data_IF_926832561394
#
_entry.id   IF_926832561394
#
_cell.length_a   1.000
_cell.length_b   1.000
_cell.length_c   1.000
_cell.angle_alpha   90.00
_cell.angle_beta   90.00
_cell.angle_gamma   90.00
#
_symmetry.space_group_name_H-M   'P 1'
#
loop_
_entity.id
_entity.type
_entity.pdbx_description
1 polymer ?
#
# COMPACT_ATOMS: atom_id res chain seq x y z
N UNK A 1 20.86 -13.70 -0.53
CA UNK A 1 19.60 -12.68 -0.69
C UNK A 1 17.93 -13.26 -0.12
N UNK A 2 17.36 -13.86 -1.62
CA UNK A 2 16.33 -14.89 -1.02
C UNK A 2 15.67 -15.42 0.13
N UNK A 3 16.76 -16.34 0.44
CA UNK A 3 16.68 -17.20 1.83
C UNK A 3 16.31 -16.07 2.93
N UNK A 4 17.40 -15.09 3.13
CA UNK A 4 17.77 -14.05 4.02
C UNK A 4 16.22 -13.19 4.70
N UNK A 5 15.18 -13.26 3.33
CA UNK A 5 14.38 -12.41 2.86
C UNK A 5 13.08 -13.74 3.35
N UNK A 6 13.09 -14.65 3.11
CA UNK A 6 12.02 -15.84 3.79
C UNK A 6 11.58 -16.04 5.31
N UNK A 7 12.91 -15.51 6.18
CA UNK A 7 13.19 -15.36 7.01
C UNK A 7 12.31 -14.19 7.82
N UNK A 8 11.86 -13.36 7.04
CA UNK A 8 10.91 -12.38 7.34
C UNK A 8 9.53 -12.30 7.61
N UNK A 9 9.21 -14.08 7.25
CA UNK A 9 7.97 -13.92 7.64
C UNK A 9 7.47 -14.36 8.42
N UNK A 10 6.36 -13.59 8.90
CA UNK A 10 5.42 -13.71 10.07
C UNK A 10 3.83 -13.96 9.36
N UNK A 11 3.65 -14.93 10.57
CA UNK A 11 2.15 -15.35 10.75
C UNK A 11 1.10 -14.41 11.65
N UNK A 12 0.47 -14.06 11.55
CA UNK A 12 -0.47 -13.79 12.13
C UNK A 12 -1.56 -14.35 13.28
N UNK A 13 -1.39 -14.28 14.87
CA UNK A 13 -2.23 -15.07 15.76
C UNK A 13 -3.42 -16.21 14.73
N UNK A 14 -4.67 -14.55 14.18
CA UNK A 14 -5.57 -14.96 13.77
C UNK A 14 -5.75 -15.99 12.20
N UNK A 15 -4.57 -16.28 12.00
CA UNK A 15 -4.47 -17.19 10.80
C UNK A 15 -4.27 -18.18 11.10
N UNK A 16 -3.57 -18.44 12.71
CA UNK A 16 -4.20 -20.33 12.80
C UNK A 16 -5.79 -20.25 13.58
N UNK A 17 -6.20 -19.27 13.87
CA UNK A 17 -7.53 -19.49 14.43
C UNK A 17 -8.65 -19.88 13.36
N UNK A 18 -8.19 -18.75 12.37
CA UNK A 18 -9.40 -19.57 11.17
C UNK A 18 -8.93 -20.90 10.53
N UNK A 19 -7.39 -20.67 10.18
CA UNK A 19 -7.31 -22.42 9.77
C UNK A 19 -7.74 -23.95 10.99
N UNK A 20 -7.76 -23.43 12.26
CA UNK A 20 -8.35 -24.03 13.17
C UNK A 20 -9.92 -24.07 12.72
N UNK A 21 -10.48 -23.39 12.87
CA UNK A 21 -12.43 -22.71 12.69
C UNK A 21 -12.38 -23.25 11.08
N UNK A 22 -11.59 -23.24 10.04
CA UNK A 22 -11.93 -23.71 8.63
C UNK A 22 -11.91 -25.27 8.69
N UNK A 23 -11.17 -25.92 9.55
CA UNK A 23 -11.35 -27.40 9.58
C UNK A 23 -12.32 -27.83 10.40
N UNK A 24 -12.59 -27.53 11.33
CA UNK A 24 -13.84 -27.90 12.22
C UNK A 24 -15.21 -27.65 11.40
N UNK A 25 -15.42 -26.51 10.62
CA UNK A 25 -16.50 -25.93 9.61
C UNK A 25 -16.91 -26.68 7.87
N UNK A 26 -15.45 -27.64 7.90
CA UNK A 26 -15.33 -28.13 6.50
C UNK A 26 -14.99 -27.23 5.47
N UNK A 27 -14.47 -26.15 5.72
CA UNK A 27 -14.00 -24.68 4.85
C UNK A 27 -12.66 -25.15 5.01
N UNK A 28 -11.89 -26.12 5.29
CA UNK A 28 -10.24 -26.22 4.72
C UNK A 28 -9.51 -26.10 3.46
N UNK A 29 -10.94 -26.47 2.69
CA UNK A 29 -10.22 -26.22 1.14
C UNK A 29 -9.99 -25.35 0.43
N UNK A 30 -11.02 -24.56 0.89
CA UNK A 30 -11.44 -23.31 0.32
C UNK A 30 -10.52 -22.15 1.63
N UNK A 31 -9.90 -22.52 2.36
CA UNK A 31 -8.71 -21.65 3.13
C UNK A 31 -7.98 -21.88 2.52
N UNK A 32 -7.84 -23.17 2.04
CA UNK A 32 -6.01 -23.26 1.15
C UNK A 32 -5.62 -22.62 0.10
N UNK A 33 -7.21 -22.84 -1.08
CA UNK A 33 -6.86 -22.39 -2.14
C UNK A 33 -6.55 -20.52 -1.79
N UNK A 34 -7.50 -19.99 -0.75
CA UNK A 34 -6.99 -18.65 -0.61
C UNK A 34 -6.16 -18.35 -0.16
N UNK A 35 -5.46 -18.92 0.85
CA UNK A 35 -3.96 -18.71 1.56
C UNK A 35 -3.15 -18.64 -0.18
N UNK A 36 -2.99 -19.82 -0.82
CA UNK A 36 -2.20 -19.82 -2.17
C UNK A 36 -2.37 -18.57 -2.88
N UNK A 37 -3.97 -18.35 -3.20
CA UNK A 37 -3.83 -16.64 -3.90
C UNK A 37 -3.37 -15.55 -3.60
N UNK A 38 -3.57 -16.11 -1.76
CA UNK A 38 -2.53 -14.32 -1.46
C UNK A 38 -1.35 -14.61 -0.85
N UNK A 39 -0.24 -15.55 -1.01
CA UNK A 39 0.96 -15.99 -1.44
C UNK A 39 1.35 -15.61 -2.50
N UNK A 40 0.76 -16.10 -3.82
CA UNK A 40 0.87 -15.81 -4.64
C UNK A 40 1.13 -14.08 -5.28
N UNK A 41 0.25 -13.67 -4.57
CA UNK A 41 -0.43 -12.11 -4.80
C UNK A 41 0.84 -11.44 -4.07
N UNK A 42 1.50 -11.63 -3.09
CA UNK A 42 2.52 -11.00 -1.86
C UNK A 42 3.87 -11.37 -2.82
N UNK A 43 3.73 -12.74 -3.25
CA UNK A 43 5.20 -12.95 -3.44
C UNK A 43 5.75 -12.12 -5.21
N UNK A 44 4.59 -11.85 -5.81
CA UNK A 44 4.29 -10.51 -6.77
C UNK A 44 4.81 -8.75 -6.20
N UNK A 45 4.91 -8.89 -5.66
CA UNK A 45 4.93 -7.59 -4.46
C UNK A 45 7.03 -7.33 -3.96
N UNK A 46 7.06 -8.84 -3.75
CA UNK A 46 8.43 -9.19 -2.90
C UNK A 46 9.18 -9.16 -4.34
N UNK A 47 8.76 -9.66 -5.45
CA UNK A 47 9.67 -10.05 -6.96
C UNK A 47 10.28 -8.39 -7.03
N UNK A 48 9.34 -7.87 -7.15
CA UNK A 48 9.41 -6.51 -7.76
C UNK A 48 10.42 -5.58 -6.67
N UNK A 49 10.26 -5.73 -5.71
CA UNK A 49 10.99 -5.12 -4.80
C UNK A 49 12.46 -5.83 -4.53
N UNK A 50 12.81 -7.28 -4.39
CA UNK A 50 14.06 -7.49 -4.54
C UNK A 50 14.37 -6.77 -6.53
N UNK A 51 13.65 -7.05 -7.82
CA UNK A 51 14.47 -6.39 -8.48
C UNK A 51 14.91 -4.60 -8.56
N UNK A 52 14.24 -4.15 -7.94
CA UNK A 52 14.44 -2.93 -7.34
C UNK A 52 15.91 -2.59 -6.09
N UNK A 53 15.86 -3.75 -5.63
CA UNK A 53 17.02 -3.81 -4.77
C UNK A 53 16.53 -3.15 -3.41
N UNK A 54 15.19 -3.12 -3.24
CA UNK A 54 14.52 -2.74 -1.57
C UNK A 54 14.50 -4.10 -0.66
N UNK A 55 14.55 -3.49 0.35
CA UNK A 55 14.72 -4.30 1.04
C UNK A 55 13.46 -4.49 1.63
N UNK A 56 12.73 -6.15 1.85
CA UNK A 56 12.22 -6.37 2.91
C UNK A 56 11.89 -5.73 4.46
N UNK A 57 11.40 -5.44 4.86
CA UNK A 57 11.10 -5.09 6.59
C UNK A 57 10.71 -6.46 7.15
N UNK A 58 9.13 -7.11 6.72
CA UNK A 58 8.80 -8.04 6.83
C UNK A 58 7.70 -8.43 5.80
N UNK A 59 7.35 -9.82 5.63
CA UNK A 59 6.00 -10.57 5.13
C UNK A 59 4.76 -10.60 6.32
N UNK A 60 3.93 -10.01 6.43
CA UNK A 60 2.54 -9.94 7.50
C UNK A 60 1.42 -11.32 6.68
N UNK A 61 1.25 -12.27 7.27
CA UNK A 61 0.47 -13.07 6.41
C UNK A 61 -1.12 -13.40 7.92
N UNK A 62 -2.08 -12.67 6.77
CA UNK A 62 -3.29 -11.96 7.38
C UNK A 62 -4.20 -12.99 7.20
N UNK A 63 -5.09 -13.43 7.75
CA UNK A 63 -6.50 -14.67 7.49
C UNK A 63 -7.33 -13.24 6.09
N UNK A 64 -6.98 -12.51 6.29
CA UNK A 64 -7.67 -11.89 5.42
C UNK A 64 -6.83 -11.10 4.14
N UNK A 65 -5.50 -11.36 4.07
CA UNK A 65 -5.17 -10.94 2.79
C UNK A 65 -3.51 -10.89 3.38
N UNK A 66 -2.50 -10.54 2.71
CA UNK A 66 -1.21 -10.33 3.37
C UNK A 66 -0.59 -8.92 3.25
N UNK A 67 0.27 -8.60 3.80
CA UNK A 67 1.04 -7.22 3.79
C UNK A 67 2.75 -7.40 3.99
N UNK A 68 3.32 -7.43 2.76
CA UNK A 68 4.28 -6.66 2.41
C UNK A 68 5.15 -5.62 2.88
N UNK A 69 5.82 -5.15 3.86
CA UNK A 69 6.63 -3.95 4.31
C UNK A 69 7.50 -4.06 3.78
N UNK A 70 7.82 -3.04 3.14
CA UNK A 70 9.44 -2.68 2.66
C UNK A 70 10.09 -1.34 3.20
N UNK A 71 11.18 -1.66 3.21
CA UNK A 71 12.47 -0.27 4.07
C UNK A 71 12.87 0.40 2.90
N UNK A 72 11.76 1.09 2.35
CA UNK A 72 11.93 1.72 1.41
C UNK A 72 11.85 3.97 1.48
N UNK A 73 12.27 4.53 1.08
CA UNK A 73 12.26 5.79 1.68
C UNK A 73 10.90 6.35 0.81
N UNK A 74 10.57 7.24 1.58
CA UNK A 74 8.97 7.75 0.87
C UNK A 74 9.51 8.77 -0.37
N UNK A 75 10.69 9.52 -0.60
CA UNK A 75 11.07 10.00 -1.80
C UNK A 75 11.36 9.00 -2.61
N UNK A 76 11.17 7.43 -3.04
CA UNK A 76 11.39 7.48 -4.14
C UNK A 76 11.05 7.09 -5.46
N UNK A 77 11.10 7.17 -6.81
CA UNK A 77 10.81 7.64 -7.65
C UNK A 77 9.28 6.26 -7.90
N UNK A 78 8.28 7.65 -8.20
CA UNK A 78 6.85 7.14 -8.06
C UNK A 78 6.91 5.67 -9.18
N UNK A 79 7.59 5.53 -10.41
CA UNK A 79 7.33 4.81 -11.18
C UNK A 79 7.76 3.51 -10.41
N UNK A 80 8.74 3.20 -9.58
CA UNK A 80 9.34 1.94 -8.37
C UNK A 80 8.15 1.89 -7.32
N UNK A 81 7.22 2.65 -7.08
CA UNK A 81 6.49 1.87 -6.66
C UNK A 81 5.22 1.92 -7.02
N UNK A 82 4.60 2.11 -8.45
CA UNK A 82 3.78 2.00 -8.99
C UNK A 82 4.02 0.16 -9.37
N UNK A 83 4.89 -0.22 -10.02
CA UNK A 83 5.37 -0.76 -10.61
C UNK A 83 5.19 -2.24 -9.11
N UNK A 84 5.80 -1.96 -8.11
CA UNK A 84 5.74 -2.58 -6.61
C UNK A 84 4.49 -3.24 -6.47
N UNK A 85 3.43 -1.94 -6.60
CA UNK A 85 2.16 -2.23 -6.17
C UNK A 85 1.45 -2.98 -6.65
N UNK A 86 1.51 -2.86 -8.66
CA UNK A 86 0.87 -3.84 -9.96
C UNK A 86 1.15 -4.96 -9.91
N UNK A 87 2.75 -5.15 -9.15
CA UNK A 87 2.60 -6.27 -9.65
C UNK A 87 2.54 -7.38 -8.77
N UNK A 88 1.67 -7.73 -7.51
CA UNK A 88 0.70 -8.08 -6.35
C UNK A 88 -0.54 -8.68 -7.45
N UNK A 89 -1.04 -7.88 -7.74
CA UNK A 89 -2.49 -8.57 -9.12
C UNK A 89 -1.91 -8.78 -9.92
N UNK A 90 -0.56 -8.22 -10.56
CA UNK A 90 -0.31 -9.16 -11.93
C UNK A 90 0.27 -10.54 -11.90
N UNK A 91 0.79 -11.01 -10.83
CA UNK A 91 1.01 -12.60 -10.69
C UNK A 91 0.25 -13.10 -10.15
N UNK A 92 -1.13 -12.82 -9.49
CA UNK A 92 -2.20 -13.70 -9.11
C UNK A 92 -2.84 -13.56 -10.47
N UNK A 93 -2.99 -12.70 -11.29
CA UNK A 93 -3.46 -12.48 -13.11
C UNK A 93 -2.88 -13.88 -13.57
N UNK A 94 -1.62 -14.05 -13.78
CA UNK A 94 -0.60 -14.59 -14.28
C UNK A 94 -0.71 -15.88 -13.70
N UNK A 95 -0.84 -16.21 -12.87
CA UNK A 95 -1.38 -17.49 -11.80
C UNK A 95 -2.14 -18.03 -12.29
N UNK A 96 -3.66 -17.30 -12.34
CA UNK A 96 -4.72 -17.70 -12.73
C UNK A 96 -4.66 -18.58 -14.32
N UNK A 97 -4.22 -17.33 -15.29
CA UNK A 97 -4.04 -17.80 -16.69
C UNK A 97 -3.57 -19.34 -16.85
N UNK A 98 -2.29 -19.46 -15.68
CA UNK A 98 -1.28 -20.91 -16.07
C UNK A 98 -2.67 -21.44 -15.27
N UNK A 99 -2.59 -21.79 -13.87
CA UNK A 99 -3.66 -22.66 -13.52
C UNK A 99 -5.16 -22.97 -14.78
N UNK A 100 -5.58 -21.68 -15.28
CA UNK A 100 -7.28 -22.17 -16.25
C UNK A 100 -6.33 -22.86 -17.93
N UNK A 101 -4.95 -22.48 -18.10
CA UNK A 101 -4.09 -23.12 -19.33
C UNK A 101 -4.28 -24.83 -18.94
N UNK A 102 -4.22 -24.98 -17.78
CA UNK A 102 -3.74 -26.75 -17.82
C UNK A 102 -4.85 -27.11 -17.09
N UNK A 103 -5.92 -26.63 -17.17
CA UNK A 103 -7.61 -26.99 -16.71
C UNK A 103 -7.79 -27.07 -15.22
N UNK A 104 -6.74 -26.77 -14.41
CA UNK A 104 -6.63 -26.48 -12.76
C UNK A 104 -7.79 -25.67 -12.41
N UNK A 105 -8.58 -25.01 -12.92
CA UNK A 105 -8.97 -24.15 -12.39
C UNK A 105 -10.67 -24.38 -12.08
N UNK A 106 -11.17 -24.42 -10.88
CA UNK A 106 -12.42 -24.95 -10.45
C UNK A 106 -13.04 -23.42 -9.81
N UNK A 107 -14.39 -23.78 -9.83
CA UNK A 107 -15.60 -22.73 -9.23
C UNK A 107 -15.24 -21.52 -8.10
N UNK A 108 -14.55 -22.67 -7.25
CA UNK A 108 -13.95 -22.37 -5.80
C UNK A 108 -12.58 -21.58 -6.26
N UNK A 109 -12.13 -21.58 -6.50
CA UNK A 109 -10.74 -20.72 -7.18
C UNK A 109 -11.01 -20.14 -7.64
N UNK A 110 -12.12 -20.08 -9.04
CA UNK A 110 -11.95 -18.83 -9.67
C UNK A 110 -12.83 -17.70 -8.85
N UNK A 111 -13.77 -18.11 -7.99
CA UNK A 111 -14.44 -17.03 -7.09
C UNK A 111 -13.58 -16.31 -6.05
N UNK A 112 -12.56 -17.29 -5.16
CA UNK A 112 -11.77 -16.18 -4.54
C UNK A 112 -10.62 -15.68 -5.20
N UNK A 113 -10.14 -16.31 -6.58
CA UNK A 113 -9.23 -15.34 -7.70
C UNK A 113 -10.13 -14.30 -7.39
N UNK A 114 -11.29 -13.75 -8.15
CA UNK A 114 -11.61 -12.57 -8.60
C UNK A 114 -11.95 -11.52 -7.39
N UNK A 115 -12.70 -12.24 -6.33
CA UNK A 115 -12.81 -11.42 -5.03
C UNK A 115 -11.28 -11.18 -4.57
N UNK A 116 -10.50 -11.48 -4.66
CA UNK A 116 -8.99 -11.26 -3.89
C UNK A 116 -8.27 -9.98 -4.76
N UNK A 117 -8.82 -10.51 -6.32
CA UNK A 117 -8.25 -9.52 -7.25
C UNK A 117 -9.16 -7.95 -6.65
N UNK A 118 -10.16 -8.30 -6.83
CA UNK A 118 -11.04 -6.71 -6.99
C UNK A 118 -11.25 -6.63 -5.79
N UNK A 119 -10.69 -6.63 -4.57
CA UNK A 119 -11.22 -6.22 -3.28
C UNK A 119 -9.61 -5.47 -2.80
N UNK A 120 -8.36 -6.21 -3.12
CA UNK A 120 -7.35 -5.60 -3.48
C UNK A 120 -6.83 -4.30 -4.30
N UNK A 121 -7.69 -4.00 -5.56
CA UNK A 121 -7.89 -3.02 -6.37
C UNK A 121 -8.70 -1.90 -5.79
N UNK A 122 -9.77 -1.82 -4.82
CA UNK A 122 -10.68 -1.14 -4.31
C UNK A 122 -9.22 0.05 -3.60
N UNK A 123 -10.04 1.29 -3.98
CA UNK A 123 -9.31 2.87 -3.34
C UNK A 123 -9.43 2.86 -1.76
N UNK A 124 -8.90 1.84 -1.29
CA UNK A 124 -9.28 1.73 0.37
C UNK A 124 -8.01 1.98 0.71
N UNK A 125 -7.56 2.49 1.32
CA UNK A 125 -5.76 2.30 2.33
C UNK A 125 -6.30 1.08 3.71
N UNK A 126 -5.33 0.35 3.27
CA UNK A 126 -4.15 0.04 3.08
C UNK A 126 -4.04 -0.73 1.98
N UNK A 127 -4.91 -1.12 0.59
CA UNK A 127 -5.07 -1.84 -0.28
C UNK A 127 -4.17 -1.32 -1.45
N UNK A 128 -3.66 -2.12 -2.17
CA UNK A 128 -2.80 -1.98 -3.63
C UNK A 128 -3.45 -0.72 -4.86
N UNK A 129 -4.67 -0.82 -4.56
CA UNK A 129 -5.97 -0.08 -5.52
C UNK A 129 -5.68 1.57 -4.71
N UNK A 130 -5.29 1.67 -3.18
CA UNK A 130 -5.44 3.09 -2.72
C UNK A 130 -4.17 3.11 -3.06
N UNK A 131 -2.80 2.27 -2.96
CA UNK A 131 -1.69 2.68 -3.06
C UNK A 131 -1.11 3.48 -4.76
N UNK A 132 -1.84 2.20 -5.53
CA UNK A 132 -1.82 2.84 -7.49
C UNK A 132 -2.80 4.41 -7.03
N UNK A 133 -3.23 4.58 -6.96
CA UNK A 133 -4.15 5.66 -6.80
C UNK A 133 -3.67 6.79 -6.22
N UNK A 134 -3.19 7.17 -5.11
CA UNK A 134 -2.65 7.98 -4.56
C UNK A 134 -0.84 7.90 -5.27
N UNK A 135 -0.62 7.37 -6.22
CA UNK A 135 1.29 7.24 -6.32
C UNK A 135 0.39 8.47 -8.02
N UNK A 136 -0.51 7.89 -9.00
CA UNK A 136 -1.49 8.85 -9.32
C UNK A 136 -1.60 10.30 -9.20
N UNK A 137 -2.57 10.47 -7.82
CA UNK A 137 -2.59 11.31 -7.70
C UNK A 137 -1.52 12.58 -7.35
N UNK A 138 0.07 11.57 -6.75
CA UNK A 138 1.34 12.31 -6.34
C UNK A 138 1.85 12.67 -7.73
N UNK A 139 1.65 12.27 -8.94
CA UNK A 139 2.02 13.07 -10.40
C UNK A 139 1.37 14.44 -10.64
N UNK A 140 0.03 14.62 -10.34
CA UNK A 140 -0.66 15.89 -10.55
C UNK A 140 -0.69 17.10 -9.60
N UNK A 141 -0.65 16.40 -7.83
CA UNK A 141 -0.97 16.88 -6.44
C UNK A 141 0.49 17.16 -6.08
N UNK A 142 0.22 17.43 -4.86
CA UNK A 142 1.33 17.77 -4.00
C UNK A 142 1.45 16.52 -2.77
N UNK A 143 2.56 15.81 -2.58
CA UNK A 143 2.64 14.67 -1.43
C UNK A 143 1.59 15.03 -0.21
N UNK A 144 1.15 16.27 0.68
CA UNK A 144 0.10 16.34 1.24
C UNK A 144 -1.38 16.61 0.74
N UNK A 145 -1.84 17.00 0.09
CA UNK A 145 -2.98 16.54 -0.71
C UNK A 145 -3.41 15.17 -1.47
N UNK A 146 -2.21 14.53 -2.21
CA UNK A 146 -2.29 12.91 -2.46
C UNK A 146 -2.96 12.45 -1.31
N UNK A 147 -2.03 12.17 -0.36
CA UNK A 147 -2.56 11.53 0.64
C UNK A 147 -4.07 11.82 0.82
N UNK A 148 -4.42 13.34 1.30
CA UNK A 148 -5.75 13.21 2.10
C UNK A 148 -6.59 12.97 0.63
N UNK A 149 -6.41 13.08 -0.28
CA UNK A 149 -7.23 12.69 -1.46
C UNK A 149 -7.60 11.14 -1.37
N UNK A 150 -6.65 10.45 -1.17
CA UNK A 150 -6.69 8.90 -0.94
C UNK A 150 -7.97 8.81 0.22
N UNK A 151 -7.07 9.55 1.34
CA UNK A 151 -7.93 9.22 2.66
C UNK A 151 -8.95 9.12 2.14
N UNK A 152 -9.98 10.32 1.60
CA UNK A 152 -11.29 10.68 1.61
C UNK A 152 -11.93 9.97 0.63
N UNK A 153 -11.39 9.40 -0.31
CA UNK A 153 -11.56 8.21 -1.41
C UNK A 153 -11.97 6.92 -0.94
N UNK A 154 -11.02 6.62 0.63
CA UNK A 154 -11.16 5.74 0.72
C UNK A 154 -12.31 5.73 1.87
N UNK A 155 -12.15 6.90 2.32
CA UNK A 155 -13.96 6.91 3.71
C UNK A 155 -14.98 6.60 2.64
N UNK A 156 -15.13 7.35 1.31
CA UNK A 156 -16.26 7.03 0.42
C UNK A 156 -16.29 5.69 -0.24
N UNK A 157 -15.50 5.23 0.23
CA UNK A 157 -15.10 3.62 -0.75
C UNK A 157 -15.95 2.60 0.29
N UNK A 158 -15.33 3.29 1.87
CA UNK A 158 -16.12 2.38 2.93
C UNK A 158 -17.40 2.36 2.78
N UNK A 159 -17.99 3.68 2.92
CA UNK A 159 -19.17 4.13 3.14
C UNK A 159 -19.72 3.45 1.79
N UNK A 160 -19.67 3.35 0.34
CA UNK A 160 -20.26 2.73 -0.31
C UNK A 160 -20.59 0.93 0.11
N UNK A 161 -19.24 0.61 0.57
CA UNK A 161 -18.76 -1.04 0.79
C UNK A 161 -19.92 -1.58 1.27
N UNK A 162 -20.01 -0.96 2.99
CA UNK A 162 -20.85 -0.67 3.65
C UNK A 162 -22.57 -0.90 3.30
N UNK A 163 -22.75 -0.26 2.39
CA UNK A 163 -24.04 -0.22 1.86
C UNK A 163 -24.86 -0.88 1.09
N UNK A 164 -23.64 -1.28 0.22
CA UNK A 164 -23.82 -2.71 -0.51
C UNK A 164 -24.15 -4.04 0.73
N UNK A 165 -23.47 -4.01 1.32
CA UNK A 165 -23.49 -4.95 2.61
C UNK A 165 -24.64 -4.91 3.52
N UNK A 166 -25.09 -3.98 3.37
CA UNK A 166 -26.66 -3.99 4.18
C UNK A 166 -27.44 -4.13 3.22
N UNK A 167 -27.48 -4.17 2.08
CA UNK A 167 -28.57 -4.67 0.61
C UNK A 167 -28.84 -5.54 0.59
N UNK A 168 -27.52 -6.21 0.66
CA UNK A 168 -27.45 -8.05 -0.07
C UNK A 168 -27.35 -8.91 0.43
N UNK A 169 -27.57 -9.38 2.18
CA UNK A 169 -27.75 -9.83 3.24
C UNK A 169 -26.46 -10.04 3.68
N UNK A 170 -26.40 -9.91 5.18
CA UNK A 170 -25.37 -9.62 6.46
C UNK A 170 -24.44 -10.88 6.14
N UNK A 171 -23.18 -10.47 5.64
CA UNK A 171 -22.38 -11.71 5.94
C UNK A 171 -20.97 -11.25 7.21
N UNK A 172 -21.03 -11.64 8.26
CA UNK A 172 -20.36 -11.40 9.35
C UNK A 172 -19.16 -11.03 8.82
N UNK A 173 -18.33 -12.50 7.80
CA UNK A 173 -16.90 -11.86 7.61
C UNK A 173 -16.85 -10.80 6.97
N UNK A 174 -17.38 -9.98 6.21
CA UNK A 174 -17.48 -8.66 5.62
C UNK A 174 -17.15 -7.87 6.46
N UNK A 175 -18.12 -8.14 7.47
CA UNK A 175 -18.46 -6.91 8.65
C UNK A 175 -17.22 -6.68 9.47
N UNK A 176 -16.31 -7.82 9.84
CA UNK A 176 -14.88 -8.22 10.18
C UNK A 176 -13.79 -7.32 9.74
N UNK A 177 -13.98 -7.67 7.73
CA UNK A 177 -13.09 -6.99 7.34
C UNK A 177 -13.18 -5.40 7.03
N UNK A 178 -14.28 -4.95 6.78
CA UNK A 178 -14.82 -3.32 6.79
C UNK A 178 -14.40 -2.91 8.26
N UNK A 179 -14.54 -3.50 9.63
CA UNK A 179 -14.07 -3.18 10.90
C UNK A 179 -12.28 -3.00 10.19
N UNK A 180 -11.62 -3.91 10.21
CA UNK A 180 -10.25 -3.95 9.93
C UNK A 180 -9.91 -2.93 9.18
N UNK A 181 -10.57 -2.53 7.81
CA UNK A 181 -10.38 -1.41 6.65
C UNK A 181 -10.33 -0.16 7.85
N UNK A 182 -11.32 0.06 8.64
CA UNK A 182 -11.41 1.17 9.14
C UNK A 182 -10.84 1.60 9.96
N UNK A 183 -9.84 0.85 10.93
CA UNK A 183 -9.10 0.45 12.06
C UNK A 183 -7.39 1.06 11.25
N UNK A 184 -7.58 0.59 10.58
CA UNK A 184 -5.83 0.60 9.51
C UNK A 184 -6.12 2.26 8.96
N UNK A 185 -7.45 2.52 8.41
CA UNK A 185 -6.94 3.78 7.74
C UNK A 185 -7.20 5.28 9.07
N UNK A 186 -7.90 5.25 10.12
CA UNK A 186 -7.85 5.75 11.17
C UNK A 186 -6.18 5.69 11.70
N UNK A 187 -5.65 4.84 12.03
CA UNK A 187 -3.98 4.52 12.19
C UNK A 187 -3.41 5.23 11.03
N UNK A 188 -3.60 4.98 9.47
CA UNK A 188 -2.70 5.64 8.59
C UNK A 188 -3.05 7.05 8.71
N UNK A 189 -4.24 7.74 8.99
CA UNK A 189 -4.53 9.19 8.97
C UNK A 189 -3.81 10.15 10.57
N UNK A 190 -3.56 9.44 11.49
CA UNK A 190 -3.17 9.62 12.80
C UNK A 190 -1.86 9.59 12.43
N UNK A 191 -0.88 8.81 11.47
CA UNK A 191 0.44 8.84 11.67
C UNK A 191 0.58 9.45 10.16
N UNK A 192 -0.21 10.40 9.40
CA UNK A 192 0.20 11.68 8.79
C UNK A 192 1.34 12.22 9.10
N UNK A 193 1.42 12.46 9.93
CA UNK A 193 2.19 14.64 10.29
C UNK A 193 3.60 13.26 10.64
N UNK A 194 3.39 11.96 11.13
CA UNK A 194 4.72 11.61 11.02
C UNK A 194 5.33 10.99 9.81
N UNK A 195 4.61 10.29 9.28
CA UNK A 195 5.03 10.34 7.48
C UNK A 195 5.43 11.38 6.39
N UNK A 196 4.41 12.95 7.09
CA UNK A 196 4.85 14.13 5.87
C UNK A 196 6.30 14.37 6.45
N UNK A 197 6.52 14.83 7.82
CA UNK A 197 7.64 15.18 8.47
C UNK A 197 8.88 13.69 7.89
N UNK A 198 8.74 12.62 8.19
CA UNK A 198 9.87 11.51 7.57
C UNK A 198 10.18 12.35 6.07
N UNK A 199 8.79 12.29 5.35
CA UNK A 199 9.30 12.85 3.96
C UNK A 199 10.63 14.19 3.40
N UNK A 200 9.89 15.16 4.69
CA UNK A 200 11.05 16.73 4.61
C UNK A 200 12.30 16.27 5.15
N UNK A 201 12.62 14.85 6.16
CA UNK A 201 13.34 15.07 6.96
C UNK A 201 14.65 13.95 5.88
N UNK A 202 13.80 13.19 5.29
CA UNK A 202 14.67 12.29 4.19
C UNK A 202 15.03 13.01 2.89
N UNK A 203 14.52 14.19 2.81
CA UNK A 203 14.86 15.44 1.58
C UNK A 203 16.04 16.17 2.70
N UNK A 204 16.15 16.53 3.56
CA UNK A 204 17.07 17.08 3.41
C UNK A 204 18.44 16.11 4.31
N UNK A 205 18.27 15.35 4.44
CA UNK A 205 19.22 14.62 5.03
C UNK A 205 20.20 13.94 3.54
N UNK A 206 18.75 13.53 2.62
CA UNK A 206 19.53 13.30 1.29
C UNK A 206 19.78 14.13 0.31
N UNK A 207 20.93 13.79 -0.73
CA UNK A 207 20.59 14.44 -2.21
C UNK A 207 20.07 13.83 -3.51
N UNK A 208 18.62 14.30 -3.43
CA UNK A 208 17.59 13.63 -4.14
C UNK A 208 17.59 14.70 -5.79
N UNK A 209 18.38 13.75 -6.68
CA UNK A 209 18.54 14.54 -7.73
C UNK A 209 16.88 14.29 -9.16
N UNK A 210 16.41 15.16 -9.00
CA UNK A 210 15.32 15.45 -9.74
C UNK A 210 15.46 15.95 -10.75
N UNK A 211 14.91 15.43 -12.02
CA UNK A 211 15.56 16.22 -13.08
C UNK A 211 14.38 17.56 -13.76
N UNK A 212 12.75 17.80 -13.06
CA UNK A 212 12.03 18.98 -12.91
C UNK A 212 12.09 19.41 -11.61
N UNK A 213 12.48 21.26 -11.88
CA UNK A 213 12.34 21.69 -10.89
C UNK A 213 11.02 22.37 -10.79
N UNK A 214 10.76 23.15 -9.23
CA UNK A 214 9.41 23.78 -9.35
C UNK A 214 9.28 24.76 -8.48
N UNK A 215 9.05 25.89 -8.95
CA UNK A 215 8.73 26.70 -8.00
C UNK A 215 7.22 26.78 -7.05
N UNK A 216 7.25 27.11 -5.70
CA UNK A 216 6.24 26.81 -4.66
C UNK A 216 6.20 27.93 -3.79
N UNK A 217 5.01 27.83 -3.17
CA UNK A 217 5.13 29.03 -1.91
C UNK A 217 5.06 28.83 -0.47
N UNK A 218 5.39 27.38 -0.03
CA UNK A 218 4.99 26.90 0.97
C UNK A 218 5.24 25.64 1.28
N UNK A 219 6.01 24.38 1.87
CA UNK A 219 6.29 23.60 2.15
C UNK A 219 5.57 22.72 2.15
N UNK A 220 4.48 22.54 2.21
CA UNK A 220 3.17 21.77 1.65
C UNK A 220 2.70 21.57 0.76
N UNK A 221 3.10 22.20 -0.59
CA UNK A 221 3.18 22.55 -1.91
C UNK A 221 4.15 21.24 -2.54
N UNK A 222 4.84 20.84 -1.96
CA UNK A 222 6.01 20.44 -2.19
C UNK A 222 5.41 19.05 -2.79
N UNK A 223 6.00 18.58 -4.35
CA UNK A 223 6.02 17.14 -4.98
C UNK A 223 6.72 16.42 -5.23
N UNK A 224 6.58 15.06 -5.03
CA UNK A 224 7.45 13.40 -5.30
C UNK A 224 7.94 14.44 -6.70
N UNK A 225 9.12 13.84 -6.92
CA UNK A 225 10.07 13.30 -8.38
C UNK A 225 10.03 14.80 -8.96
N UNK A 226 10.18 16.11 -7.85
CA UNK A 226 10.70 17.67 -7.95
C UNK A 226 11.59 17.96 -7.38
N UNK A 227 12.65 18.60 -7.82
CA UNK A 227 13.32 19.64 -6.97
C UNK A 227 12.21 20.82 -6.79
N UNK A 228 12.75 21.79 -5.74
CA UNK A 228 11.75 22.46 -5.67
C UNK A 228 12.50 24.24 -4.52
N UNK A 229 12.08 25.45 -5.68
CA UNK A 229 12.77 26.92 -4.74
C UNK A 229 10.92 27.40 -4.39
N UNK A 230 11.45 27.72 -3.30
CA UNK A 230 10.07 27.91 -2.15
C UNK A 230 10.49 29.85 -2.44
N UNK A 231 9.27 30.40 -2.42
CA UNK A 231 9.26 32.07 -2.54
C UNK A 231 8.90 32.70 -1.62
N UNK A 232 9.94 33.05 -0.71
CA UNK A 232 9.49 33.53 0.25
C UNK A 232 9.42 35.26 -0.03
N UNK A 233 8.40 36.17 0.53
CA UNK A 233 8.11 37.21 -0.23
C UNK A 233 8.77 37.40 -1.81
N UNK A 234 9.96 38.30 -1.59
CA UNK A 234 10.87 38.66 -2.76
C UNK A 234 11.74 38.08 -3.29
N UNK A 235 11.91 37.22 -2.64
CA UNK A 235 13.47 36.33 -2.06
C UNK A 235 13.43 34.71 -2.58
N UNK A 236 13.64 34.18 -3.56
CA UNK A 236 13.85 32.63 -3.99
C UNK A 236 14.76 31.88 -3.01
N UNK A 237 14.08 30.21 -2.41
CA UNK A 237 15.18 29.95 -1.25
C UNK A 237 15.12 29.00 -1.64
N UNK A 238 16.61 28.14 -1.81
CA UNK A 238 16.33 26.78 -1.91
C UNK A 238 16.12 25.59 -1.00
N UNK A 239 15.17 24.71 -1.23
CA UNK A 239 14.28 23.33 -0.51
C UNK A 239 15.84 22.92 0.72
N UNK A 240 16.65 23.29 0.48
CA UNK A 240 18.07 22.64 1.39
C UNK A 240 17.66 23.78 2.74
N UNK A 241 17.79 25.02 2.05
CA UNK A 241 18.04 26.03 3.17
C UNK A 241 16.52 25.83 4.23
N UNK A 242 15.35 25.83 3.49
CA UNK A 242 14.24 25.95 3.79
C UNK A 242 13.69 24.73 5.28
N UNK A 243 14.20 23.27 4.92
CA UNK A 243 14.79 22.43 5.19
C UNK A 243 15.65 22.57 6.49
N UNK A 244 16.74 22.80 6.01
CA UNK A 244 17.55 23.29 7.46
C UNK A 244 17.07 24.52 8.63
N UNK A 245 16.47 25.61 7.95
CA UNK A 245 15.47 25.93 9.42
C UNK A 245 14.92 25.27 10.13
N UNK A 246 14.37 24.56 9.31
CA UNK A 246 13.19 23.49 10.15
C UNK A 246 13.37 22.56 11.27
N UNK A 247 14.54 22.14 10.84
CA UNK A 247 15.56 20.96 11.28
C UNK A 247 16.30 21.73 12.24
N UNK A 248 17.04 22.32 11.92
CA UNK A 248 18.21 22.29 12.85
C UNK A 248 18.08 23.97 14.27
N UNK A 249 16.44 24.15 13.61
CA UNK A 249 15.99 25.20 14.98
C UNK A 249 15.20 24.46 15.75
N UNK A 250 15.19 22.99 15.42
CA UNK A 250 14.19 22.36 16.94
C UNK A 250 15.34 21.77 17.73
N UNK A 251 16.37 21.88 16.60
CA UNK A 251 17.52 21.51 18.15
C UNK A 251 18.13 22.08 18.79
N UNK A 252 17.61 23.12 19.16
CA UNK A 252 17.97 24.41 20.32
C UNK A 252 16.75 24.23 21.07
#
# INVERSE_FOLDING_TARGET
>A
MIIKNLLKIKIHPLFYLFAFLSSITGLFYEFVIFTIIIFVHEMGHVTAGLLFKINIKKILILPFGGLTIFEMPINIRLYKEFLIAVMGPLFQIIFWLFLYKINYCNSVFNYYNTFILLFNLLPIYPLDGSKIFNIVINKITSFKKSYFVTFYTSIITIILFIYVIIFKNYNLSLIIIVFFLIKELIKGYINFNFIFNKFLLERYKNDFHFSKRRVIKNINSMKRDYSHIIKEGNKYVTEKEILRKRFDNVSK
#
